data_IF_349958755285
#
_entry.id   IF_349958755285
#
_cell.length_a   1.000
_cell.length_b   1.000
_cell.length_c   1.000
_cell.angle_alpha   90.00
_cell.angle_beta   90.00
_cell.angle_gamma   90.00
#
_symmetry.space_group_name_H-M   'P 1'
#
loop_
_entity.id
_entity.type
_entity.pdbx_description
1 polymer ?
#
# COMPACT_ATOMS: atom_id res chain seq x y z
N UNK A 1 -14.40 2.37 12.88
CA UNK A 1 -13.29 2.07 12.27
C UNK A 1 -12.45 3.62 11.62
N UNK A 2 -13.39 4.34 10.88
CA UNK A 2 -13.33 5.66 10.43
C UNK A 2 -12.37 6.43 11.15
N UNK A 3 -12.39 6.69 12.33
CA UNK A 3 -11.71 7.66 13.13
C UNK A 3 -10.16 7.49 13.30
N UNK A 4 -10.03 6.30 13.31
CA UNK A 4 -8.60 5.91 13.02
C UNK A 4 -7.60 7.24 12.60
N UNK A 5 -6.40 7.66 13.05
CA UNK A 5 -5.35 8.23 11.98
C UNK A 5 -4.50 7.42 11.36
N UNK A 6 -4.42 7.85 10.06
CA UNK A 6 -3.33 7.07 9.46
C UNK A 6 -2.13 7.23 9.81
N UNK A 7 -1.68 7.74 11.21
CA UNK A 7 -0.42 8.31 11.60
C UNK A 7 -0.53 6.79 12.25
N UNK A 8 -1.09 6.44 12.59
CA UNK A 8 -1.46 4.97 14.23
C UNK A 8 -1.44 3.59 13.10
N UNK A 9 -1.35 3.84 11.81
CA UNK A 9 -1.19 2.15 10.80
C UNK A 9 -0.02 2.63 10.28
N UNK A 10 0.68 4.10 9.90
CA UNK A 10 1.87 3.49 9.38
C UNK A 10 3.04 3.26 10.72
N UNK A 11 3.10 4.03 11.56
CA UNK A 11 3.73 3.79 12.48
C UNK A 11 4.33 2.32 13.12
N UNK A 12 3.14 1.59 12.80
CA UNK A 12 3.26 0.41 12.83
C UNK A 12 4.12 -0.46 11.36
N UNK A 13 4.43 -0.17 10.65
CA UNK A 13 5.06 -0.29 9.25
C UNK A 13 6.19 0.16 8.84
N UNK A 14 7.27 -0.81 8.49
CA UNK A 14 8.11 -0.04 8.02
C UNK A 14 8.06 0.62 6.68
N UNK A 15 8.32 1.65 6.67
CA UNK A 15 8.99 2.58 5.56
C UNK A 15 9.55 2.24 4.48
N UNK A 16 9.21 1.68 3.53
CA UNK A 16 9.92 1.35 1.82
C UNK A 16 9.78 1.85 0.83
N UNK A 17 10.75 3.16 0.30
CA UNK A 17 10.84 3.63 -0.70
C UNK A 17 11.86 3.46 -1.90
N UNK A 18 11.29 3.59 -3.14
CA UNK A 18 12.57 3.65 -3.95
C UNK A 18 12.98 4.55 -5.06
N UNK A 19 13.66 5.17 -5.58
CA UNK A 19 14.32 5.99 -6.50
C UNK A 19 13.29 5.98 -7.80
N UNK A 20 13.21 6.99 -8.57
CA UNK A 20 12.70 6.92 -9.90
C UNK A 20 13.82 6.36 -10.87
N UNK A 21 14.35 6.38 -10.53
CA UNK A 21 15.64 5.34 -11.47
C UNK A 21 15.90 3.70 -11.41
N UNK A 22 15.14 3.94 -10.07
CA UNK A 22 15.02 2.28 -9.75
C UNK A 22 14.27 1.11 -11.30
N UNK A 23 14.97 0.06 -11.33
CA UNK A 23 14.24 -0.74 -12.34
C UNK A 23 13.32 -1.29 -11.73
N UNK A 24 12.17 -1.75 -13.30
CA UNK A 24 11.14 -2.65 -12.50
C UNK A 24 11.40 -3.53 -11.58
N UNK A 25 12.73 -4.58 -12.55
CA UNK A 25 12.75 -5.79 -11.70
C UNK A 25 13.20 -5.35 -10.60
N UNK A 26 14.14 -4.92 -9.58
CA UNK A 26 14.90 -4.11 -8.49
C UNK A 26 13.76 -4.07 -7.38
N UNK A 27 12.48 -2.88 -7.88
CA UNK A 27 11.14 -2.62 -7.50
C UNK A 27 10.49 -4.25 -7.30
N UNK A 28 10.30 -4.86 -8.28
CA UNK A 28 9.67 -6.34 -7.86
C UNK A 28 10.14 -7.08 -6.97
N UNK A 29 11.48 -7.12 -6.87
CA UNK A 29 12.39 -7.67 -5.56
C UNK A 29 12.64 -7.15 -4.24
N UNK A 30 12.47 -6.24 -4.52
CA UNK A 30 11.90 -5.19 -3.00
C UNK A 30 10.46 -5.79 -2.46
N UNK A 31 9.51 -5.61 -3.35
CA UNK A 31 7.64 -5.34 -3.20
C UNK A 31 7.73 -6.92 -2.42
N UNK A 32 8.38 -7.71 -3.28
CA UNK A 32 8.95 -9.63 -2.93
C UNK A 32 9.20 -9.47 -1.61
N UNK A 33 10.48 -9.10 -1.17
CA UNK A 33 11.05 -9.06 0.12
C UNK A 33 10.67 -8.49 1.21
N UNK A 34 9.64 -7.67 1.00
CA UNK A 34 8.82 -6.64 2.43
C UNK A 34 7.30 -7.33 2.44
N UNK A 35 6.56 -7.69 1.13
CA UNK A 35 5.95 -8.72 0.91
C UNK A 35 4.29 -7.43 0.82
N UNK A 36 5.01 -6.33 -0.19
CA UNK A 36 4.27 -5.38 -0.36
C UNK A 36 3.63 -5.15 -1.52
N UNK A 37 2.46 -4.71 -1.88
CA UNK A 37 1.92 -4.88 -3.20
C UNK A 37 1.58 -3.28 -4.19
N UNK A 38 2.24 -2.59 -3.18
CA UNK A 38 2.88 -1.27 -4.04
C UNK A 38 3.88 -0.89 -3.24
N UNK A 39 5.10 0.41 -3.97
CA UNK A 39 6.10 1.11 -3.61
C UNK A 39 6.03 2.77 -3.74
N UNK A 40 5.96 3.27 -3.04
CA UNK A 40 5.89 5.12 -2.70
C UNK A 40 7.75 5.40 -3.70
N UNK A 41 7.79 5.95 -4.88
CA UNK A 41 8.57 6.38 -5.38
C UNK A 41 9.06 7.60 -5.29
N UNK A 42 10.28 7.93 -4.80
CA UNK A 42 10.79 9.58 -4.34
C UNK A 42 12.42 10.00 -5.14
N UNK A 43 12.09 11.01 -4.80
CA UNK A 43 13.37 11.89 -5.22
C UNK A 43 13.82 12.72 -4.65
N UNK A 44 14.93 13.26 -3.87
CA UNK A 44 15.59 14.28 -2.57
C UNK A 44 14.23 14.26 -1.36
N UNK A 45 13.94 12.88 -1.03
CA UNK A 45 13.24 12.81 -0.30
C UNK A 45 11.76 12.66 -0.20
N UNK A 46 11.21 13.29 -1.19
CA UNK A 46 9.75 13.97 -1.53
C UNK A 46 9.12 12.59 -2.25
N UNK A 47 7.95 12.33 -2.10
CA UNK A 47 7.38 11.72 -3.03
C UNK A 47 6.94 12.09 -4.36
N UNK A 48 7.19 11.73 -5.19
CA UNK A 48 7.09 11.59 -6.84
C UNK A 48 6.28 11.12 -7.61
N UNK A 49 5.73 9.63 -7.14
CA UNK A 49 5.05 8.62 -7.64
C UNK A 49 4.53 7.47 -6.63
N UNK A 50 3.96 6.60 -7.22
CA UNK A 50 3.88 5.34 -6.91
C UNK A 50 3.47 4.32 -7.91
N UNK A 51 4.21 2.89 -7.39
CA UNK A 51 4.47 1.89 -8.50
C UNK A 51 3.42 0.59 -7.76
N UNK A 52 2.72 0.21 -8.49
CA UNK A 52 1.54 -1.09 -7.93
C UNK A 52 1.92 -2.09 -8.85
N UNK A 53 1.39 -3.23 -8.07
CA UNK A 53 1.17 -4.83 -9.30
C UNK A 53 0.63 -4.35 -10.60
N UNK A 54 0.01 -3.64 -10.33
CA UNK A 54 -1.33 -3.00 -12.03
C UNK A 54 -0.36 -2.52 -12.70
N UNK A 55 0.55 -1.80 -12.19
CA UNK A 55 1.44 -1.20 -13.36
C UNK A 55 2.25 -1.96 -13.72
N UNK A 56 3.04 -3.20 -12.71
CA UNK A 56 4.21 -4.12 -13.19
C UNK A 56 3.13 -4.69 -14.50
N UNK A 57 1.98 -4.73 -13.76
CA UNK A 57 0.87 -5.99 -15.30
C UNK A 57 0.98 -5.27 -16.30
N UNK A 58 0.32 -3.74 -16.28
CA UNK A 58 -0.08 -3.86 -17.30
C UNK A 58 1.06 -2.91 -18.19
N UNK A 59 1.11 -2.10 -17.42
CA UNK A 59 2.63 -1.09 -17.85
C UNK A 59 3.97 -1.71 -18.27
N UNK A 60 4.22 -3.04 -17.88
CA UNK A 60 5.19 -3.75 -18.39
C UNK A 60 5.32 -4.57 -19.14
N UNK A 61 4.35 -5.74 -18.21
CA UNK A 61 4.42 -7.01 -19.09
C UNK A 61 3.65 -6.71 -20.11
N UNK A 62 2.26 -6.85 -20.08
CA UNK A 62 1.46 -6.04 -21.10
C UNK A 62 2.02 -5.69 -22.36
N UNK A 63 2.62 -4.32 -22.12
CA UNK A 63 3.21 -3.98 -22.64
C UNK A 63 4.46 -3.72 -23.02
N UNK A 64 4.87 -5.02 -22.99
CA UNK A 64 6.27 -5.84 -23.58
C UNK A 64 7.53 -4.86 -23.28
N UNK A 65 7.52 -4.70 -22.30
CA UNK A 65 9.00 -3.40 -21.74
C UNK A 65 9.89 -4.60 -20.92
N UNK A 66 10.83 -4.73 -21.01
CA UNK A 66 12.37 -5.24 -20.29
C UNK A 66 12.14 -4.61 -19.10
N UNK A 67 11.79 -5.37 -17.92
CA UNK A 67 11.89 -4.60 -16.29
C UNK A 67 12.84 -4.49 -15.75
N UNK A 68 14.44 -5.07 -16.73
CA UNK A 68 15.60 -4.96 -16.11
C UNK A 68 16.08 -3.48 -16.36
N UNK A 69 15.35 -3.57 -18.24
CA UNK A 69 15.83 -1.90 -18.80
C UNK A 69 15.03 -0.72 -18.35
N UNK A 70 13.70 -1.07 -17.54
CA UNK A 70 12.88 -0.19 -17.68
C UNK A 70 12.73 0.58 -16.30
N UNK A 71 13.24 2.02 -15.85
CA UNK A 71 12.80 2.15 -14.82
C UNK A 71 11.82 2.61 -14.33
N UNK A 72 11.12 3.06 -12.97
CA UNK A 72 9.86 3.16 -12.28
C UNK A 72 9.75 4.61 -12.92
N UNK A 73 10.19 5.50 -13.27
CA UNK A 73 10.10 6.64 -13.76
C UNK A 73 9.19 6.88 -15.14
N UNK A 74 9.12 5.29 -15.54
CA UNK A 74 8.57 5.61 -16.80
C UNK A 74 7.23 4.58 -17.04
N UNK A 75 6.91 4.21 -16.14
CA UNK A 75 5.99 3.19 -15.74
C UNK A 75 5.18 3.51 -13.91
N UNK A 76 5.36 4.02 -13.43
CA UNK A 76 4.98 4.91 -12.26
C UNK A 76 3.78 5.49 -12.42
N UNK A 77 2.95 5.52 -11.42
CA UNK A 77 1.68 6.88 -11.70
C UNK A 77 2.12 7.95 -10.66
N UNK A 78 2.25 9.11 -11.28
CA UNK A 78 3.12 10.43 -10.82
C UNK A 78 2.30 11.36 -9.86
N UNK A 79 2.38 12.00 -9.04
CA UNK A 79 1.47 12.45 -8.18
C UNK A 79 0.45 12.08 -7.71
N UNK A 80 0.59 10.51 -6.58
CA UNK A 80 -0.48 10.14 -6.45
C UNK A 80 -1.79 11.00 -5.44
N UNK A 81 -2.49 10.49 -5.52
CA UNK A 81 -3.57 11.07 -4.37
C UNK A 81 -2.94 10.71 -3.23
N UNK A 82 -2.78 11.42 -1.86
CA UNK A 82 -2.26 11.18 -0.72
C UNK A 82 -2.89 11.76 0.46
N UNK A 83 -2.61 11.76 1.60
CA UNK A 83 -3.33 12.23 2.81
C UNK A 83 -2.25 12.40 4.26
N UNK A 84 -2.65 13.37 4.12
CA UNK A 84 -2.07 14.37 5.86
C UNK A 84 -2.41 12.43 6.60
N UNK A 85 -0.89 12.36 7.86
CA UNK A 85 -1.07 11.37 8.97
C UNK A 85 -2.26 12.09 10.49
N UNK A 86 -2.61 13.05 10.28
CA UNK A 86 -3.54 13.52 10.81
C UNK A 86 -5.10 12.97 10.62
N UNK A 87 -4.95 12.76 8.83
CA UNK A 87 -6.42 12.08 8.83
C UNK A 87 -6.84 10.80 8.97
N UNK A 88 -8.31 10.60 9.13
CA UNK A 88 -9.10 9.51 9.03
C UNK A 88 -8.66 8.70 7.97
N UNK A 89 -8.24 6.74 8.82
CA UNK A 89 -8.51 5.73 7.71
C UNK A 89 -10.18 5.53 7.03
N UNK A 90 -10.84 6.20 7.30
CA UNK A 90 -11.97 6.16 6.66
C UNK A 90 -11.96 7.18 5.15
N UNK A 91 -11.16 8.12 5.32
CA UNK A 91 -11.04 8.90 4.53
C UNK A 91 -9.86 8.41 3.32
N UNK A 92 -9.00 7.76 3.96
CA UNK A 92 -8.10 6.93 2.81
C UNK A 92 -9.34 5.88 2.47
N UNK A 93 -9.87 5.41 2.78
CA UNK A 93 -11.30 4.17 1.97
C UNK A 93 -12.25 5.12 1.27
N UNK A 94 -12.25 6.23 1.81
CA UNK A 94 -12.99 6.81 0.03
C UNK A 94 -12.34 7.54 -1.03
N UNK A 95 -11.35 7.72 -0.39
CA UNK A 95 -10.42 7.99 -1.90
C UNK A 95 -10.25 6.83 -2.56
N UNK A 96 -9.80 5.65 -1.91
CA UNK A 96 -9.71 4.52 -2.80
C UNK A 96 -10.91 4.40 -3.46
N UNK A 97 -11.88 4.05 -2.89
CA UNK A 97 -13.14 4.06 -3.35
C UNK A 97 -13.79 4.91 -4.34
N UNK A 98 -13.63 6.20 -4.60
CA UNK A 98 -13.63 7.23 -5.90
C UNK A 98 -12.55 7.01 -6.59
N UNK A 99 -11.72 6.49 -6.34
CA UNK A 99 -9.84 6.78 -7.47
C UNK A 99 -10.24 5.19 -7.88
N UNK A 100 -10.91 3.85 -7.56
CA UNK A 100 -10.84 2.68 -8.28
C UNK A 100 -8.93 2.49 -7.95
N UNK A 101 -8.33 3.00 -6.70
CA UNK A 101 -7.42 2.35 -6.40
C UNK A 101 -7.23 1.66 -4.84
N UNK A 102 -6.03 1.03 -4.49
CA UNK A 102 -6.16 0.55 -3.06
C UNK A 102 -4.97 1.07 -1.80
N UNK A 103 -4.20 1.34 -2.60
CA UNK A 103 -3.08 2.43 -1.80
C UNK A 103 -3.76 3.55 -2.00
N UNK A 104 -2.89 3.92 -0.62
CA UNK A 104 -3.18 5.91 -0.51
C UNK A 104 -1.63 5.71 0.24
N UNK A 105 -1.15 6.48 -0.18
CA UNK A 105 0.81 6.95 0.47
C UNK A 105 -0.01 8.28 1.37
N UNK A 106 0.68 8.07 2.88
CA UNK A 106 1.17 9.23 3.69
C UNK A 106 1.93 9.54 4.19
N UNK A 107 1.55 11.30 3.22
CA UNK A 107 2.68 12.35 3.14
C UNK A 107 2.65 13.25 4.60
N UNK A 108 3.67 13.91 4.85
CA UNK A 108 3.75 15.23 6.12
C UNK A 108 4.67 15.93 5.84
N UNK A 109 4.45 17.24 4.84
CA UNK A 109 5.40 18.27 4.06
C UNK A 109 5.81 17.82 2.95
N UNK A 110 5.65 16.91 2.42
CA UNK A 110 5.83 16.15 0.90
C UNK A 110 6.86 14.99 0.70
N UNK A 111 7.01 14.85 1.87
CA UNK A 111 7.97 13.28 2.79
C UNK A 111 6.96 12.17 3.41
N UNK A 112 7.07 11.07 2.18
CA UNK A 112 6.37 10.26 2.70
C UNK A 112 6.67 9.50 4.06
N UNK A 113 5.79 9.03 5.03
CA UNK A 113 5.84 8.49 6.57
C UNK A 113 5.59 7.16 6.29
N UNK A 114 4.33 6.78 5.31
CA UNK A 114 3.85 5.59 5.25
C UNK A 114 3.26 5.21 4.19
N UNK A 115 2.38 3.96 4.13
CA UNK A 115 0.98 4.06 3.01
C UNK A 115 -0.10 3.04 3.75
N UNK A 116 -1.32 3.55 3.52
CA UNK A 116 -2.67 2.65 3.61
C UNK A 116 -2.95 1.97 2.49
N UNK A 117 -3.13 0.53 3.01
CA UNK A 117 -3.40 -0.37 2.23
C UNK A 117 -5.33 -0.42 2.42
N UNK A 118 -5.95 -0.83 1.55
CA UNK A 118 -7.45 -1.21 1.86
C UNK A 118 -7.40 -2.22 2.90
N UNK A 119 -6.19 -3.07 3.19
CA UNK A 119 -6.15 -4.33 3.85
C UNK A 119 -6.00 -3.89 5.37
N UNK A 120 -5.28 -2.88 5.36
CA UNK A 120 -4.95 -2.05 6.44
C UNK A 120 -6.00 -1.60 7.06
N UNK A 121 -6.93 -1.31 6.24
CA UNK A 121 -8.14 -0.63 6.50
C UNK A 121 -9.07 -1.70 7.17
N UNK A 122 -9.24 -2.83 6.71
CA UNK A 122 -9.88 -3.65 7.10
C UNK A 122 -9.64 -4.53 8.11
N UNK A 123 -8.55 -4.27 8.65
CA UNK A 123 -7.29 -5.24 9.35
C UNK A 123 -8.20 -6.10 10.51
N UNK A 124 -8.94 -4.75 11.79
CA UNK A 124 -9.33 -4.66 13.05
C UNK A 124 -10.85 -5.60 12.86
N UNK A 125 -11.85 -5.60 12.01
CA UNK A 125 -12.97 -6.46 11.83
C UNK A 125 -12.25 -7.63 11.08
N UNK A 126 -11.36 -8.00 10.31
CA UNK A 126 -10.86 -9.46 9.95
C UNK A 126 -10.46 -9.91 11.38
N UNK A 127 -9.88 -9.59 12.05
CA UNK A 127 -9.08 -10.06 13.31
C UNK A 127 -10.26 -10.68 14.46
N UNK A 128 -11.00 -9.35 14.76
CA UNK A 128 -12.31 -9.70 15.45
C UNK A 128 -13.57 -10.82 14.55
N UNK A 129 -13.72 -11.13 13.22
CA UNK A 129 -13.99 -11.97 12.39
C UNK A 129 -13.82 -13.72 12.69
N UNK A 130 -12.10 -13.05 12.67
CA UNK A 130 -10.81 -14.47 12.73
C UNK A 130 -11.45 -14.92 13.88
N UNK A 131 -11.34 -14.32 15.17
CA UNK A 131 -11.51 -14.59 16.73
C UNK A 131 -12.76 -15.25 17.03
N UNK A 132 -13.57 -14.85 16.58
CA UNK A 132 -14.91 -15.16 16.46
C UNK A 132 -15.33 -16.36 16.01
N UNK A 133 -14.61 -16.57 14.50
CA UNK A 133 -15.21 -18.10 13.62
C UNK A 133 -14.07 -19.16 14.58
N UNK A 134 -13.32 -18.90 14.83
CA UNK A 134 -12.14 -19.79 16.14
C UNK A 134 -12.62 -20.52 17.72
N UNK A 135 -13.57 -18.91 18.12
CA UNK A 135 -13.83 -19.71 19.33
C UNK A 135 -15.46 -20.33 19.09
N UNK A 136 -16.18 -20.01 17.84
CA UNK A 136 -17.00 -21.08 17.25
C UNK A 136 -16.59 -22.49 16.90
N UNK A 137 -15.64 -22.54 16.86
CA UNK A 137 -15.14 -24.24 16.32
C UNK A 137 -14.66 -24.46 17.92
N UNK A 138 -13.79 -24.41 18.58
CA UNK A 138 -13.67 -24.96 19.60
C UNK A 138 -14.84 -25.03 20.77
N UNK A 139 -15.89 -24.14 20.75
CA UNK A 139 -17.29 -24.61 21.15
C UNK A 139 -17.57 -25.73 20.70
N UNK A 140 -17.62 -26.21 19.34
CA UNK A 140 -18.06 -27.22 18.87
C UNK A 140 -17.90 -28.57 19.56
N UNK A 141 -16.29 -28.40 19.61
CA UNK A 141 -15.30 -29.22 19.85
C UNK A 141 -15.57 -29.97 21.38
N UNK A 142 -15.74 -28.70 22.29
CA UNK A 142 -16.20 -29.19 23.79
C UNK A 142 -17.63 -30.03 23.88
N UNK A 143 -18.32 -29.42 23.04
CA UNK A 143 -20.23 -29.64 23.63
C UNK A 143 -20.46 -30.98 21.98
N UNK A 144 -19.54 -31.21 21.42
CA UNK A 144 -19.90 -32.57 20.32
C UNK A 144 -19.25 -33.70 21.42
#
# INVERSE_FOLDING_TARGET
>A
MPHRSARMIVQQSTLVTAPASTTVDEAARLMKKNHLSALMVVEKSRLVGIFTERDGLFRVLAAKRDPEATPLSKVMTRNPKTIDPDKSVGYALFLMYEGGFRHVPVVENGRPLGMISARDALGPELKEFSDEMGNREHIREILG
#
